data_IF_760639819977
#
_entry.id   IF_760639819977
#
_cell.length_a   1.000
_cell.length_b   1.000
_cell.length_c   1.000
_cell.angle_alpha   90.00
_cell.angle_beta   90.00
_cell.angle_gamma   90.00
#
_symmetry.space_group_name_H-M   'P 1'
#
loop_
_entity.id
_entity.type
_entity.pdbx_description
1 polymer ?
#
# COMPACT_ATOMS: atom_id res chain seq x y z
N UNK A 1 -18.07 19.15 3.63
CA UNK A 1 -18.46 19.72 2.51
C UNK A 1 -16.78 20.37 1.82
N UNK A 2 -16.16 20.20 0.91
CA UNK A 2 -15.06 20.54 0.05
C UNK A 2 -15.81 22.15 -0.53
N UNK A 3 -14.99 23.44 -0.16
CA UNK A 3 -15.55 24.14 -1.18
C UNK A 3 -14.81 24.01 -2.76
N UNK A 4 -15.08 24.67 -3.99
CA UNK A 4 -14.18 24.24 -4.92
C UNK A 4 -12.89 24.68 -4.57
N UNK A 5 -11.70 23.82 -4.66
CA UNK A 5 -10.47 23.79 -4.57
C UNK A 5 -9.38 23.33 -4.95
N UNK A 6 -8.23 23.48 -5.30
CA UNK A 6 -7.12 22.61 -5.59
C UNK A 6 -6.64 22.01 -3.94
N UNK A 7 -6.06 20.98 -4.03
CA UNK A 7 -5.32 20.37 -2.88
C UNK A 7 -4.33 19.62 -3.74
N UNK A 8 -2.74 19.48 -3.14
CA UNK A 8 -1.89 18.63 -3.71
C UNK A 8 -1.23 18.08 -2.12
N UNK A 9 -0.50 16.89 -2.38
CA UNK A 9 0.27 16.12 -1.28
C UNK A 9 1.36 15.00 -1.83
N UNK A 10 2.67 15.35 -1.43
CA UNK A 10 3.63 14.45 -1.36
C UNK A 10 4.33 14.00 -0.06
N UNK A 11 4.23 12.62 -0.05
CA UNK A 11 4.69 11.92 1.53
C UNK A 11 6.19 10.91 0.91
N UNK A 12 6.73 11.43 1.19
CA UNK A 12 7.82 9.69 1.45
C UNK A 12 7.54 9.06 3.19
N UNK A 13 7.92 7.85 2.99
CA UNK A 13 7.83 7.04 4.21
C UNK A 13 9.16 6.05 3.76
N UNK A 14 10.42 6.18 4.88
CA UNK A 14 11.34 4.74 4.85
C UNK A 14 10.37 3.62 5.43
N UNK A 15 10.45 2.92 4.64
CA UNK A 15 9.79 1.13 4.98
C UNK A 15 10.97 0.55 5.99
N UNK A 16 10.34 -1.01 5.81
CA UNK A 16 10.96 -2.02 5.91
C UNK A 16 12.51 -2.23 4.76
N UNK A 17 13.35 -2.70 5.19
CA UNK A 17 14.71 -2.89 4.59
C UNK A 17 14.97 -2.05 3.39
N UNK A 18 15.21 -0.90 4.02
CA UNK A 18 15.31 0.46 3.06
C UNK A 18 15.18 0.57 2.53
N UNK A 19 13.35 0.48 2.16
CA UNK A 19 12.59 0.22 0.96
C UNK A 19 12.25 1.45 1.36
N UNK A 20 12.49 2.50 0.16
CA UNK A 20 11.48 4.12 -0.13
C UNK A 20 10.65 4.01 -0.76
N UNK A 21 9.13 4.35 0.05
CA UNK A 21 7.98 4.99 -0.90
C UNK A 21 7.94 6.40 -0.61
N UNK A 22 7.51 6.78 -1.87
CA UNK A 22 6.99 7.71 -2.36
C UNK A 22 5.94 7.93 -2.71
N UNK A 23 4.84 9.07 -2.74
CA UNK A 23 3.75 9.56 -2.50
C UNK A 23 3.50 10.78 -3.14
N UNK A 24 2.93 10.92 -4.50
CA UNK A 24 2.49 12.41 -4.66
C UNK A 24 0.88 12.16 -5.07
N UNK A 25 0.02 13.48 -4.78
CA UNK A 25 -1.47 13.45 -5.40
C UNK A 25 -1.75 14.58 -5.59
N UNK A 26 -2.66 14.66 -5.85
CA UNK A 26 -3.68 16.38 -6.45
C UNK A 26 -5.28 15.84 -6.33
N UNK A 27 -5.70 16.74 -5.73
CA UNK A 27 -7.79 16.90 -5.70
C UNK A 27 -7.90 18.10 -6.64
N UNK A 28 -9.03 17.87 -7.27
CA UNK A 28 -9.95 18.91 -7.54
C UNK A 28 -11.45 18.67 -7.29
N UNK A 29 -11.69 19.84 -6.36
CA UNK A 29 -13.31 19.84 -5.75
C UNK A 29 -13.93 20.49 -7.20
N UNK A 30 -15.22 19.99 -7.60
CA UNK A 30 -15.69 20.48 -8.29
C UNK A 30 -17.17 20.66 -8.15
N UNK A 31 -17.46 21.09 -7.08
CA UNK A 31 -18.38 21.94 -6.39
C UNK A 31 -19.49 19.96 -6.29
N UNK A 32 -20.82 20.98 -6.92
CA UNK A 32 -21.77 19.43 -6.95
C UNK A 32 -21.73 18.37 -8.01
N UNK A 33 -20.60 18.83 -8.77
CA UNK A 33 -20.09 18.01 -9.98
C UNK A 33 -19.71 15.91 -9.37
N UNK A 34 -18.46 16.79 -7.96
CA UNK A 34 -17.95 15.88 -7.56
C UNK A 34 -16.81 16.33 -7.40
N UNK A 35 -15.43 15.07 -6.68
CA UNK A 35 -14.21 15.48 -6.81
C UNK A 35 -13.63 14.44 -7.56
N UNK A 36 -12.11 15.34 -8.40
CA UNK A 36 -11.46 14.27 -9.05
C UNK A 36 -9.80 14.72 -8.06
N UNK A 37 -9.56 13.56 -8.64
CA UNK A 37 -8.23 12.83 -7.90
C UNK A 37 -7.30 12.16 -8.69
N UNK A 38 -5.99 12.49 -8.57
CA UNK A 38 -4.70 11.49 -9.26
C UNK A 38 -3.84 11.65 -8.15
N UNK A 39 -3.10 9.96 -8.39
CA UNK A 39 -2.08 10.08 -7.35
C UNK A 39 -0.97 9.24 -8.23
N UNK A 40 -0.03 9.45 -7.57
CA UNK A 40 1.30 8.64 -7.74
C UNK A 40 1.61 7.88 -7.10
N UNK A 41 2.33 6.80 -6.72
CA UNK A 41 3.11 6.20 -6.02
C UNK A 41 4.13 5.19 -6.23
N UNK A 42 5.28 5.38 -6.12
CA UNK A 42 6.79 4.41 -6.24
C UNK A 42 7.16 3.95 -4.84
N UNK A 43 7.68 2.92 -5.04
CA UNK A 43 8.80 2.09 -4.20
C UNK A 43 9.84 1.67 -4.92
N UNK A 44 11.22 1.97 -4.30
CA UNK A 44 12.05 1.88 -4.43
C UNK A 44 13.04 0.79 -3.42
N UNK A 45 13.09 -0.27 -4.22
CA UNK A 45 13.94 -0.94 -3.52
C UNK A 45 15.40 -0.88 -2.93
N UNK A 46 16.20 -0.07 -3.40
CA UNK A 46 17.50 0.30 -3.61
C UNK A 46 18.30 -0.45 -3.88
N UNK A 47 19.74 -0.16 -4.05
CA UNK A 47 20.58 -1.20 -4.44
C UNK A 47 20.66 -2.77 -4.38
N UNK A 48 20.53 -3.79 -4.76
CA UNK A 48 20.64 -5.19 -4.14
C UNK A 48 21.63 -5.54 -5.26
N UNK A 49 22.79 -6.32 -4.62
CA UNK A 49 24.20 -7.24 -5.13
C UNK A 49 23.11 -8.43 -6.18
N UNK A 50 24.35 -7.92 -6.94
CA UNK A 50 23.84 -9.46 -8.01
C UNK A 50 24.71 -10.99 -7.49
N UNK A 51 24.04 -11.75 -6.96
CA UNK A 51 24.44 -12.96 -6.42
C UNK A 51 25.01 -14.13 -7.87
N UNK A 52 25.82 -14.87 -7.42
CA UNK A 52 25.59 -16.16 -8.47
C UNK A 52 26.70 -17.33 -7.85
N UNK A 53 26.50 -18.60 -7.97
CA UNK A 53 26.88 -19.08 -7.64
C UNK A 53 28.51 -19.74 -7.62
N UNK A 54 28.86 -18.61 -8.42
CA UNK A 54 30.24 -18.00 -8.46
C UNK A 54 30.99 -17.43 -7.79
N UNK A 55 30.03 -16.14 -7.29
CA UNK A 55 30.34 -15.03 -6.36
C UNK A 55 29.20 -14.90 -5.41
N UNK A 56 29.16 -15.78 -4.47
CA UNK A 56 28.06 -15.40 -3.26
C UNK A 56 28.51 -14.52 -2.36
N UNK A 57 29.22 -13.64 -2.57
CA UNK A 57 29.25 -12.36 -1.80
C UNK A 57 28.77 -11.16 -2.88
N UNK A 58 28.22 -11.47 -4.22
CA UNK A 58 28.59 -10.87 -5.63
C UNK A 58 29.65 -10.36 -6.40
N UNK A 59 29.08 -9.96 -7.53
CA UNK A 59 29.80 -10.05 -8.79
C UNK A 59 30.16 -8.63 -9.16
N UNK A 60 29.75 -7.32 -7.91
CA UNK A 60 30.34 -6.04 -7.87
C UNK A 60 28.92 -5.32 -8.85
N UNK A 61 28.28 -6.20 -9.13
CA UNK A 61 27.22 -5.45 -9.84
C UNK A 61 25.72 -5.39 -9.48
N UNK A 62 25.07 -4.37 -9.36
CA UNK A 62 23.96 -4.41 -8.45
C UNK A 62 22.81 -3.91 -9.32
N UNK A 63 21.69 -4.57 -9.05
CA UNK A 63 20.33 -4.04 -9.72
C UNK A 63 18.98 -3.12 -8.61
N UNK A 64 17.82 -2.69 -9.06
CA UNK A 64 17.10 -1.85 -8.26
C UNK A 64 15.93 -2.12 -8.84
N UNK A 65 15.34 -3.00 -8.08
CA UNK A 65 13.56 -3.42 -7.93
C UNK A 65 12.97 -2.20 -8.02
N UNK A 66 11.90 -1.68 -8.58
CA UNK A 66 11.43 -0.61 -8.64
C UNK A 66 9.45 -0.54 -8.79
N UNK A 67 8.54 -0.56 -8.11
CA UNK A 67 7.30 -0.49 -8.36
C UNK A 67 6.41 0.68 -8.44
N UNK A 68 5.77 1.06 -9.57
CA UNK A 68 5.37 2.28 -9.83
C UNK A 68 3.37 2.26 -9.69
N UNK A 69 2.77 2.60 -9.20
CA UNK A 69 1.33 2.96 -9.26
C UNK A 69 0.43 4.31 -9.63
N UNK A 70 0.21 4.70 -11.09
CA UNK A 70 -0.78 5.72 -10.90
C UNK A 70 -2.15 5.15 -10.80
N UNK A 71 -2.93 6.27 -10.45
CA UNK A 71 -4.22 5.96 -9.96
C UNK A 71 -5.08 7.48 -10.08
N UNK A 72 -6.22 7.07 -10.74
CA UNK A 72 -7.29 8.75 -11.22
C UNK A 72 -8.82 8.00 -10.45
N UNK A 73 -9.22 8.89 -10.27
CA UNK A 73 -10.31 8.84 -9.19
C UNK A 73 -11.54 10.23 -9.34
N UNK A 74 -12.29 9.61 -9.27
CA UNK A 74 -13.57 10.11 -9.49
C UNK A 74 -15.16 10.11 -8.07
N UNK A 75 -15.21 11.06 -7.14
CA UNK A 75 -16.14 10.50 -6.16
C UNK A 75 -17.30 11.80 -6.08
N UNK A 76 -18.34 11.72 -5.76
CA UNK A 76 -19.29 12.21 -5.87
C UNK A 76 -20.41 11.94 -4.28
N UNK A 77 -20.61 13.08 -3.74
CA UNK A 77 -22.16 13.14 -2.92
C UNK A 77 -22.92 12.83 -3.78
N UNK A 78 -23.58 11.65 -3.44
CA UNK A 78 -25.02 11.21 -3.99
C UNK A 78 -26.10 11.46 -3.50
N UNK A 79 -25.97 11.81 -1.85
CA UNK A 79 -27.09 12.30 -0.88
C UNK A 79 -26.32 13.15 0.23
N UNK A 80 -26.72 13.11 0.99
CA UNK A 80 -26.34 14.63 2.09
C UNK A 80 -25.52 13.27 2.90
N UNK A 81 -25.92 12.35 3.04
CA UNK A 81 -25.46 10.85 4.16
C UNK A 81 -24.56 10.10 2.68
N UNK A 82 -24.59 9.47 1.82
CA UNK A 82 -24.21 8.91 0.68
C UNK A 82 -22.96 9.37 -0.08
N UNK A 83 -21.37 8.91 -0.06
CA UNK A 83 -20.75 9.50 -0.80
C UNK A 83 -20.55 8.23 -1.54
N UNK A 84 -20.14 8.43 -2.89
CA UNK A 84 -19.72 6.70 -3.77
C UNK A 84 -18.39 7.55 -4.57
N UNK A 85 -17.45 6.81 -4.51
CA UNK A 85 -15.92 7.05 -5.32
C UNK A 85 -15.67 5.65 -6.22
N UNK A 86 -14.98 6.28 -7.47
CA UNK A 86 -14.46 5.15 -8.18
C UNK A 86 -12.80 5.42 -8.36
N UNK A 87 -12.06 4.44 -8.55
CA UNK A 87 -10.87 4.67 -9.00
C UNK A 87 -10.06 3.77 -9.83
N UNK A 88 -9.54 4.22 -11.19
CA UNK A 88 -8.69 3.49 -11.87
C UNK A 88 -7.20 3.37 -11.37
N UNK A 89 -6.03 2.18 -11.72
CA UNK A 89 -4.93 2.20 -11.40
C UNK A 89 -4.48 1.29 -12.33
N UNK A 90 -3.40 2.18 -12.88
CA UNK A 90 -2.11 1.93 -14.13
C UNK A 90 -0.96 0.75 -13.05
N UNK A 91 -0.44 0.10 -12.87
CA UNK A 91 0.32 -0.79 -12.24
C UNK A 91 1.80 -1.18 -12.80
N UNK A 92 2.72 -0.70 -12.19
CA UNK A 92 3.96 -1.32 -13.24
C UNK A 92 5.01 -2.02 -12.07
N UNK A 93 5.44 -2.76 -12.06
CA UNK A 93 6.35 -3.49 -11.61
C UNK A 93 7.84 -3.86 -12.41
N UNK A 94 9.15 -3.49 -12.16
CA UNK A 94 10.34 -3.69 -13.19
C UNK A 94 11.35 -4.12 -12.02
N UNK A 95 11.73 -4.93 -12.38
CA UNK A 95 13.00 -6.15 -11.95
C UNK A 95 13.92 -6.14 -12.73
N UNK A 96 15.42 -5.47 -12.71
CA UNK A 96 16.41 -5.53 -13.78
C UNK A 96 15.22 -5.13 -15.40
N UNK A 97 15.69 -5.78 -16.19
CA UNK A 97 15.18 -6.16 -17.67
C UNK A 97 13.86 -6.65 -17.89
N UNK A 98 12.73 -6.92 -16.58
CA UNK A 98 12.03 -7.63 -16.55
C UNK A 98 10.85 -6.86 -16.21
N UNK A 99 9.45 -6.75 -16.58
CA UNK A 99 8.31 -5.68 -15.78
C UNK A 99 7.04 -6.55 -16.04
N UNK A 100 6.14 -6.31 -15.40
CA UNK A 100 5.13 -6.90 -15.21
C UNK A 100 4.09 -5.47 -15.20
N UNK A 101 2.85 -5.41 -15.71
CA UNK A 101 2.00 -4.55 -15.86
C UNK A 101 0.74 -5.15 -15.60
N UNK A 102 -0.06 -3.75 -14.88
CA UNK A 102 -1.42 -4.71 -14.62
C UNK A 102 -2.79 -3.10 -14.67
N UNK A 103 -3.89 -3.47 -14.82
CA UNK A 103 -4.75 -2.54 -14.13
C UNK A 103 -6.17 -3.15 -13.21
N UNK A 104 -6.50 -1.93 -12.24
CA UNK A 104 -6.99 -2.32 -11.79
C UNK A 104 -8.67 -1.26 -11.05
N UNK A 105 -9.21 -1.87 -10.92
CA UNK A 105 -10.53 -0.58 -9.99
C UNK A 105 -10.91 -0.96 -8.83
N UNK A 106 -10.69 0.44 -7.99
CA UNK A 106 -11.23 0.66 -6.34
C UNK A 106 -12.70 1.11 -6.56
N UNK A 107 -13.78 0.68 -5.70
CA UNK A 107 -15.15 1.33 -5.81
C UNK A 107 -14.88 1.06 -4.31
N UNK A 108 -15.81 2.67 -3.70
CA UNK A 108 -16.11 2.71 -2.95
C UNK A 108 -17.41 3.60 -1.81
N UNK A 109 -17.99 3.31 -0.84
CA UNK A 109 -18.93 3.72 -0.49
C UNK A 109 -18.82 4.37 0.89
N UNK A 110 -19.04 5.28 0.94
CA UNK A 110 -19.33 6.17 2.79
C UNK A 110 -21.01 6.60 2.93
N UNK A 111 -21.66 5.80 4.22
CA UNK A 111 -23.01 6.30 4.43
C UNK A 111 -22.70 6.70 6.13
N UNK A 112 -23.25 8.34 6.76
CA UNK A 112 -23.41 8.72 7.40
C UNK A 112 -24.89 8.89 7.99
N UNK A 113 -24.71 8.52 9.31
CA UNK A 113 -26.14 8.24 10.14
C UNK A 113 -26.08 9.75 10.73
N UNK A 114 -27.50 9.98 10.21
CA UNK A 114 -28.76 11.27 10.01
C UNK A 114 -28.22 11.54 11.87
N UNK A 115 -28.70 10.73 12.70
CA UNK A 115 -29.01 11.17 13.99
C UNK A 115 -27.98 10.31 15.05
N UNK A 116 -27.20 10.05 14.74
CA UNK A 116 -25.47 9.16 15.18
C UNK A 116 -24.42 9.84 15.04
N UNK A 117 -23.16 10.40 15.43
CA UNK A 117 -21.87 10.62 15.06
C UNK A 117 -21.05 9.51 14.63
N UNK A 118 -21.76 8.36 13.34
CA UNK A 118 -21.13 7.16 13.11
C UNK A 118 -21.26 7.73 11.41
N UNK A 119 -20.40 7.30 10.60
CA UNK A 119 -19.94 7.28 9.56
C UNK A 119 -19.22 5.76 9.25
N UNK A 120 -19.92 5.00 8.09
CA UNK A 120 -19.24 3.66 7.54
C UNK A 120 -18.97 3.75 6.77
N UNK A 121 -18.24 3.01 6.14
CA UNK A 121 -17.66 2.92 4.72
C UNK A 121 -17.25 1.29 3.98
N UNK A 122 -17.52 1.57 3.26
CA UNK A 122 -17.09 0.01 2.47
C UNK A 122 -16.34 0.12 0.86
N UNK A 123 -15.10 -0.43 1.08
CA UNK A 123 -14.28 -0.18 0.04
C UNK A 123 -13.73 -1.78 -0.40
N UNK A 124 -14.10 -1.76 -1.71
CA UNK A 124 -13.21 -2.78 -2.59
C UNK A 124 -11.93 -2.18 -3.25
N UNK A 125 -11.21 -3.19 -3.35
CA UNK A 125 -9.97 -2.33 -3.82
C UNK A 125 -8.61 -3.73 -4.41
N UNK A 126 -7.96 -3.05 -5.72
CA UNK A 126 -7.39 -3.74 -6.34
C UNK A 126 -8.08 -4.78 -6.75
N UNK A 127 -8.97 -4.81 -7.51
CA UNK A 127 -9.89 -5.70 -8.58
C UNK A 127 -9.36 -5.36 -10.40
N UNK A 128 -8.71 -6.41 -10.76
CA UNK A 128 -7.71 -6.25 -11.83
C UNK A 128 -7.65 -6.88 -12.45
N UNK A 129 -7.03 -7.17 -13.91
CA UNK A 129 -6.24 -8.13 -14.51
C UNK A 129 -5.35 -9.02 -13.50
N UNK A 130 -5.22 -10.14 -14.17
CA UNK A 130 -3.56 -10.29 -13.54
C UNK A 130 -2.62 -10.10 -14.88
N UNK A 131 -1.67 -9.95 -13.87
CA UNK A 131 -0.28 -9.99 -14.39
C UNK A 131 0.74 -10.71 -14.32
N UNK A 132 2.04 -10.54 -15.21
CA UNK A 132 2.86 -11.48 -15.53
C UNK A 132 4.12 -10.92 -16.13
N UNK A 133 5.29 -11.12 -15.35
CA UNK A 133 6.25 -11.05 -16.01
C UNK A 133 6.93 -11.07 -17.56
N UNK A 134 7.02 -10.42 -17.84
CA UNK A 134 7.83 -10.11 -19.79
C UNK A 134 9.11 -9.39 -19.35
N UNK A 135 10.18 -9.92 -20.33
CA UNK A 135 11.80 -9.30 -20.72
C UNK A 135 12.41 -10.45 -20.72
N UNK A 136 13.89 -9.60 -20.99
CA UNK A 136 15.33 -10.35 -21.68
C UNK A 136 15.40 -11.24 -20.83
N UNK A 137 15.33 -11.15 -19.40
CA UNK A 137 16.18 -11.81 -18.40
C UNK A 137 15.31 -13.12 -17.92
N UNK A 138 14.20 -13.06 -19.00
CA UNK A 138 13.62 -14.65 -18.92
C UNK A 138 13.94 -15.72 -20.43
N UNK A 139 14.95 -14.78 -20.82
CA UNK A 139 15.36 -15.66 -22.03
C UNK A 139 16.70 -16.23 -21.47
N UNK A 140 16.85 -18.14 -21.57
CA UNK A 140 18.26 -18.36 -21.54
C UNK A 140 18.61 -19.13 -22.85
N UNK A 141 19.90 -19.12 -22.48
CA UNK A 141 20.62 -19.59 -23.75
C UNK A 141 21.37 -20.72 -23.08
N UNK A 142 20.57 -21.98 -23.93
CA UNK A 142 21.10 -23.32 -23.62
C UNK A 142 21.41 -24.10 -24.91
N UNK A 143 22.42 -25.31 -24.44
CA UNK A 143 22.69 -26.42 -25.50
C UNK A 143 21.37 -27.52 -25.30
N UNK A 144 20.54 -27.31 -26.23
CA UNK A 144 19.73 -29.10 -25.81
C UNK A 144 20.02 -30.22 -25.25
N UNK A 145 19.20 -30.81 -24.28
CA UNK A 145 19.60 -32.53 -24.28
C UNK A 145 19.86 -33.45 -25.50
N UNK A 146 20.94 -33.89 -25.53
CA UNK A 146 20.81 -35.02 -26.55
C UNK A 146 21.29 -34.47 -27.87
N UNK A 147 21.91 -32.94 -27.93
CA UNK A 147 22.44 -32.34 -28.95
C UNK A 147 23.98 -33.02 -29.22
N UNK A 148 24.13 -33.29 -30.44
CA UNK A 148 25.94 -33.81 -30.63
C UNK A 148 26.82 -32.79 -30.08
N UNK A 149 28.10 -32.81 -29.79
CA UNK A 149 29.12 -31.76 -29.23
C UNK A 149 29.99 -30.99 -30.48
N UNK A 150 29.73 -29.69 -29.66
CA UNK A 150 29.43 -28.49 -30.82
C UNK A 150 28.21 -28.18 -31.38
N UNK A 151 27.02 -28.31 -31.00
CA UNK A 151 26.22 -27.93 -31.13
C UNK A 151 25.79 -26.13 -30.68
N UNK A 152 25.31 -24.96 -31.46
CA UNK A 152 25.02 -23.76 -30.82
C UNK A 152 23.70 -23.97 -29.60
N UNK A 153 24.60 -23.19 -28.86
CA UNK A 153 23.29 -22.93 -27.83
C UNK A 153 21.55 -22.03 -28.61
N UNK A 154 20.78 -22.76 -28.51
CA UNK A 154 19.56 -22.04 -28.70
C UNK A 154 19.03 -20.77 -27.44
N UNK A 155 17.96 -20.57 -27.88
CA UNK A 155 17.64 -19.39 -26.70
C UNK A 155 16.09 -19.85 -26.77
N UNK A 156 15.93 -20.44 -25.30
CA UNK A 156 14.33 -20.59 -24.55
C UNK A 156 14.07 -19.47 -23.94
N UNK A 157 13.06 -19.39 -23.60
CA UNK A 157 12.58 -18.24 -22.83
C UNK A 157 11.13 -19.07 -22.02
N UNK A 158 11.96 -18.29 -21.01
CA UNK A 158 10.92 -18.89 -19.59
C UNK A 158 9.81 -18.08 -19.55
N UNK A 159 8.09 -18.71 -19.62
CA UNK A 159 7.14 -18.43 -19.07
C UNK A 159 6.84 -18.08 -17.40
N UNK A 160 7.06 -16.44 -17.29
CA UNK A 160 5.93 -16.25 -15.63
C UNK A 160 4.93 -16.74 -15.77
N UNK A 161 4.47 -17.71 -14.92
CA UNK A 161 2.78 -17.65 -14.52
C UNK A 161 2.29 -16.48 -14.06
N UNK A 162 0.75 -16.55 -14.62
CA UNK A 162 -0.01 -15.16 -14.47
C UNK A 162 -0.04 -15.15 -12.30
N UNK A 163 -0.16 -13.98 -12.51
CA UNK A 163 -0.46 -13.73 -11.01
C UNK A 163 -1.48 -12.61 -10.81
N UNK A 164 -2.53 -12.75 -9.62
CA UNK A 164 -3.39 -11.68 -9.23
C UNK A 164 -2.86 -10.62 -8.34
N UNK A 165 -3.62 -9.31 -8.93
CA UNK A 165 -3.48 -8.41 -7.71
C UNK A 165 -4.45 -8.27 -6.15
N UNK A 166 -3.43 -7.96 -5.39
CA UNK A 166 -3.21 -8.02 -4.15
C UNK A 166 -5.48 -7.48 -3.79
N UNK A 167 -6.07 -8.14 -3.86
CA UNK A 167 -7.60 -7.59 -4.16
C UNK A 167 -8.15 -7.95 -2.47
N UNK A 168 -8.67 -6.64 -1.61
CA UNK A 168 -9.17 -6.65 -0.58
C UNK A 168 -10.68 -5.85 -0.26
N UNK A 169 -11.35 -6.28 0.61
CA UNK A 169 -12.51 -5.59 0.94
C UNK A 169 -12.19 -5.00 2.95
N UNK A 170 -12.66 -3.80 2.26
CA UNK A 170 -12.05 -2.93 3.83
C UNK A 170 -14.18 -2.50 3.86
N UNK A 171 -14.04 -2.58 5.43
CA UNK A 171 -15.28 -2.21 6.04
C UNK A 171 -14.86 -1.69 7.07
N UNK A 172 -15.02 -0.61 7.37
CA UNK A 172 -15.39 0.16 8.11
C UNK A 172 -16.13 1.60 8.96
N UNK A 173 -15.71 1.60 10.34
CA UNK A 173 -16.36 3.01 10.82
C UNK A 173 -15.79 3.64 11.45
N UNK A 174 -16.25 4.65 11.88
CA UNK A 174 -15.80 6.05 12.24
C UNK A 174 -16.45 6.29 13.48
N UNK A 175 -16.80 6.88 14.92
CA UNK A 175 -17.70 7.28 15.41
C UNK A 175 -16.91 8.38 16.14
N UNK A 176 -17.73 9.38 16.10
CA UNK A 176 -17.21 10.71 16.70
C UNK A 176 -17.47 11.06 17.94
N UNK A 177 -16.79 10.56 18.94
CA UNK A 177 -16.62 10.47 20.52
C UNK A 177 -16.94 11.96 21.10
N UNK A 178 -16.40 12.56 20.74
CA UNK A 178 -16.54 13.88 21.34
C UNK A 178 -16.30 15.05 20.14
N UNK A 179 -16.20 16.08 20.15
CA UNK A 179 -16.32 17.47 19.23
C UNK A 179 -14.83 17.30 18.50
N UNK A 180 -13.92 16.88 18.87
CA UNK A 180 -12.10 16.68 19.01
C UNK A 180 -12.07 15.31 19.27
N UNK A 181 -12.86 14.76 18.81
CA UNK A 181 -11.81 12.75 19.25
C UNK A 181 -12.89 11.65 17.93
N UNK A 182 -12.15 11.35 17.39
CA UNK A 182 -12.93 10.32 16.38
C UNK A 182 -11.93 8.99 16.68
N UNK A 183 -12.51 8.01 16.97
CA UNK A 183 -12.62 6.59 16.93
C UNK A 183 -12.81 5.66 15.64
N UNK A 184 -11.80 5.09 15.14
CA UNK A 184 -11.85 4.17 13.72
C UNK A 184 -11.64 2.79 14.14
N UNK A 185 -12.25 2.02 13.49
CA UNK A 185 -12.03 0.66 13.83
C UNK A 185 -12.39 0.21 11.99
N UNK A 186 -11.69 -0.75 11.36
CA UNK A 186 -11.12 -1.20 10.09
C UNK A 186 -10.76 -2.16 9.87
N UNK A 187 -11.73 -3.30 9.07
CA UNK A 187 -11.40 -4.33 9.18
C UNK A 187 -11.30 -4.95 7.68
N UNK A 188 -10.42 -5.26 7.66
CA UNK A 188 -9.81 -5.82 6.28
C UNK A 188 -9.78 -7.74 5.88
N UNK A 189 -10.54 -7.72 4.83
CA UNK A 189 -10.25 -8.78 3.94
C UNK A 189 -9.12 -9.24 2.71
N UNK A 190 -8.24 -9.75 3.23
CA UNK A 190 -7.23 -9.82 1.91
C UNK A 190 -7.40 -10.81 1.41
N UNK A 191 -6.82 -11.02 0.23
CA UNK A 191 -7.16 -12.25 -1.09
C UNK A 191 -5.85 -12.99 -0.48
N UNK A 192 -5.07 -12.49 -0.30
CA UNK A 192 -3.94 -13.28 -0.19
C UNK A 192 -3.08 -13.63 1.44
N UNK A 193 -3.40 -12.67 1.73
CA UNK A 193 -3.07 -12.47 3.42
C UNK A 193 -3.76 -12.93 4.65
N UNK A 194 -3.73 -12.63 5.88
CA UNK A 194 -4.64 -13.08 6.99
C UNK A 194 -5.43 -11.77 6.85
N UNK A 195 -6.53 -11.53 7.26
CA UNK A 195 -7.24 -10.61 7.52
C UNK A 195 -7.06 -9.71 8.84
N UNK A 196 -7.22 -8.20 8.44
CA UNK A 196 -6.87 -7.51 9.49
C UNK A 196 -7.55 -6.74 10.33
N UNK A 197 -7.29 -6.49 11.89
CA UNK A 197 -8.56 -5.17 12.28
C UNK A 197 -7.67 -4.48 12.61
N UNK A 198 -7.79 -3.14 11.99
CA UNK A 198 -7.28 -2.01 12.44
C UNK A 198 -8.51 -0.75 13.49
N UNK A 199 -7.63 -0.80 14.59
CA UNK A 199 -8.26 0.39 15.34
C UNK A 199 -7.66 1.33 15.57
N UNK A 200 -7.79 2.84 16.00
CA UNK A 200 -7.48 4.18 15.95
C UNK A 200 -8.17 5.04 16.47
N UNK A 201 -7.33 6.08 17.03
CA UNK A 201 -8.21 7.29 17.79
C UNK A 201 -7.12 8.74 17.15
N UNK A 202 -8.43 9.73 16.58
CA UNK A 202 -7.75 10.88 16.62
C UNK A 202 -8.36 11.94 17.12
N UNK A 203 -7.30 12.81 17.81
CA UNK A 203 -8.03 14.26 18.61
C UNK A 203 -7.38 15.49 18.10
N UNK A 204 -8.25 16.16 18.11
CA UNK A 204 -7.89 17.34 17.37
C UNK A 204 -7.82 18.35 17.99
N UNK A 205 -6.90 19.43 17.89
CA UNK A 205 -5.95 20.30 19.39
C UNK A 205 -5.81 21.68 18.55
N UNK A 206 -6.71 22.32 18.46
CA UNK A 206 -6.85 23.67 17.31
C UNK A 206 -6.46 23.63 16.00
N UNK A 207 -5.52 23.84 15.60
CA UNK A 207 -5.21 23.71 14.22
C UNK A 207 -4.10 22.26 14.12
N UNK A 208 -3.38 21.47 15.33
CA UNK A 208 -3.07 20.50 15.61
C UNK A 208 -3.84 19.29 15.89
N UNK A 209 -3.58 18.03 15.10
CA UNK A 209 -3.82 16.86 15.29
C UNK A 209 -3.12 15.82 16.07
N UNK A 210 -3.06 14.63 16.96
CA UNK A 210 -2.63 13.64 17.11
C UNK A 210 -3.20 12.76 17.43
N UNK A 211 -2.84 11.43 16.95
CA UNK A 211 -3.22 10.47 16.30
C UNK A 211 -2.20 8.67 16.78
N UNK A 212 -3.26 7.86 17.04
CA UNK A 212 -2.25 6.59 17.69
C UNK A 212 -3.55 5.70 16.95
N UNK A 213 -2.95 4.49 16.53
CA UNK A 213 -3.63 3.48 15.76
C UNK A 213 -2.94 2.04 16.04
N UNK A 214 -3.63 0.60 16.20
CA UNK A 214 -2.77 -0.44 16.28
C UNK A 214 -3.93 -1.43 15.29
N UNK A 215 -2.77 -2.38 14.70
CA UNK A 215 -3.31 -3.38 13.78
C UNK A 215 -3.26 -4.62 14.13
N UNK A 216 -4.26 -5.48 14.61
CA UNK A 216 -4.12 -7.14 14.57
C UNK A 216 -4.38 -7.94 13.54
N UNK A 217 -3.86 -9.05 13.73
CA UNK A 217 -4.39 -9.90 12.42
C UNK A 217 -5.43 -10.97 13.00
N UNK A 218 -6.35 -10.97 11.99
CA UNK A 218 -7.70 -12.13 12.51
C UNK A 218 -8.05 -13.27 11.38
N UNK A 219 -7.61 -14.15 12.07
CA UNK A 219 -7.73 -15.56 11.55
C UNK A 219 -7.04 -16.80 12.19
N UNK A 220 -6.95 -17.78 12.08
CA UNK A 220 -6.29 -18.82 12.54
C UNK A 220 -5.14 -19.33 11.61
N UNK A 221 -4.44 -18.63 11.33
CA UNK A 221 -3.27 -19.58 10.58
C UNK A 221 -2.84 -20.66 10.99
N UNK A 222 -2.53 -21.67 10.02
CA UNK A 222 -2.16 -23.33 10.42
C UNK A 222 -1.14 -23.04 11.17
N UNK A 223 -0.74 -23.69 12.38
CA UNK A 223 1.03 -24.04 12.71
C UNK A 223 1.55 -24.99 12.00
N UNK A 224 2.67 -24.57 11.61
CA UNK A 224 3.32 -25.81 10.70
C UNK A 224 3.70 -27.11 12.08
N UNK A 225 3.70 -27.84 11.58
CA UNK A 225 3.45 -29.12 12.42
C UNK A 225 5.32 -29.10 13.02
N UNK A 226 5.92 -28.81 12.77
CA UNK A 226 7.46 -29.02 13.19
C UNK A 226 7.78 -27.12 13.60
N UNK A 227 7.15 -26.46 13.94
CA UNK A 227 7.10 -25.02 14.81
C UNK A 227 6.67 -25.64 16.48
N UNK A 228 7.20 -24.83 17.11
CA UNK A 228 6.53 -25.17 18.93
C UNK A 228 5.79 -24.54 18.74
N UNK A 229 4.76 -24.04 19.97
CA UNK A 229 3.68 -23.57 20.59
C UNK A 229 3.89 -22.34 20.36
N UNK A 230 5.41 -22.09 21.25
CA UNK A 230 5.76 -20.70 21.79
C UNK A 230 6.46 -19.65 20.31
N UNK A 231 7.34 -20.86 19.85
CA UNK A 231 7.99 -20.06 18.75
C UNK A 231 6.70 -19.70 17.68
N UNK A 232 5.84 -20.83 17.94
CA UNK A 232 4.18 -19.93 16.82
C UNK A 232 3.73 -18.88 17.59
N UNK A 233 3.33 -18.66 18.98
CA UNK A 233 2.48 -17.39 19.33
C UNK A 233 3.72 -16.42 18.93
N UNK A 234 5.15 -16.68 18.89
CA UNK A 234 6.28 -15.24 18.50
C UNK A 234 5.92 -14.69 17.15
N UNK A 235 5.85 -15.82 16.26
CA UNK A 235 5.62 -15.80 14.63
C UNK A 235 4.22 -14.98 14.31
N UNK A 236 3.15 -15.60 14.74
CA UNK A 236 1.79 -15.88 14.48
C UNK A 236 1.13 -14.11 14.69
N UNK A 237 2.03 -13.42 15.77
CA UNK A 237 1.52 -12.39 16.13
C UNK A 237 1.52 -11.38 14.75
N UNK A 238 0.72 -10.18 15.15
CA UNK A 238 1.02 -9.28 14.31
C UNK A 238 2.07 -8.37 13.76
N UNK A 239 2.79 -8.91 12.76
CA UNK A 239 3.84 -8.01 12.46
C UNK A 239 4.19 -6.48 12.95
N UNK A 240 2.41 -5.61 12.26
CA UNK A 240 2.75 -3.87 12.74
C UNK A 240 2.37 -3.65 14.11
N UNK A 241 3.03 -3.22 15.21
CA UNK A 241 2.65 -2.37 16.38
C UNK A 241 2.12 -1.57 16.51
N UNK A 242 1.98 -0.46 17.06
CA UNK A 242 1.48 0.62 17.60
C UNK A 242 2.04 1.40 16.19
N UNK A 243 1.17 2.50 16.05
CA UNK A 243 1.40 3.38 14.85
C UNK A 243 0.90 4.79 15.62
N UNK A 244 2.05 6.04 15.75
CA UNK A 244 1.86 7.34 16.07
C UNK A 244 1.71 8.23 15.33
N UNK A 245 0.91 9.20 15.24
CA UNK A 245 1.08 10.64 14.08
C UNK A 245 0.50 12.27 14.90
N UNK A 246 1.18 12.80 14.52
CA UNK A 246 1.16 13.85 14.62
C UNK A 246 0.80 15.08 13.34
N UNK A 247 0.57 15.90 13.61
CA UNK A 247 0.14 16.80 12.49
C UNK A 247 -0.28 18.78 12.62
N UNK A 248 0.24 19.87 11.95
CA UNK A 248 -0.23 20.59 12.17
C UNK A 248 -0.73 21.12 10.75
N UNK A 249 -1.73 22.02 10.97
CA UNK A 249 -2.14 23.10 9.39
C UNK A 249 -1.72 25.11 10.13
N UNK A 250 -1.33 24.98 9.04
CA UNK A 250 -0.64 26.51 8.86
C UNK A 250 -1.32 27.73 8.06
N UNK A 251 -1.29 28.85 7.98
CA UNK A 251 -1.53 28.83 6.73
C UNK A 251 -0.35 29.86 6.33
N UNK A 252 -0.17 30.01 4.82
CA UNK A 252 0.94 30.17 4.27
C UNK A 252 0.26 31.38 3.08
N UNK A 253 0.86 32.53 3.41
CA UNK A 253 -0.38 33.39 2.09
C UNK A 253 -1.39 33.02 2.12
N UNK A 254 -1.88 32.86 0.97
CA UNK A 254 -3.74 32.28 0.70
C UNK A 254 -3.89 30.81 0.82
N UNK A 255 -2.80 30.11 1.25
CA UNK A 255 -2.74 28.82 1.02
C UNK A 255 -2.79 28.37 2.42
N UNK A 256 -3.66 27.24 2.87
CA UNK A 256 -3.32 26.43 4.30
C UNK A 256 -2.24 24.93 3.81
N UNK A 257 -1.74 25.19 4.79
CA UNK A 257 -0.23 23.46 4.53
C UNK A 257 -0.87 23.19 5.88
N UNK A 258 -0.36 21.92 5.30
CA UNK A 258 -0.13 20.73 6.23
C UNK A 258 0.68 19.95 6.16
N UNK A 259 1.64 19.97 7.44
CA UNK A 259 2.51 18.82 7.81
C UNK A 259 2.16 18.01 8.95
N UNK A 260 2.11 16.80 8.57
CA UNK A 260 2.78 15.84 9.44
C UNK A 260 3.24 14.69 9.13
N UNK A 261 3.92 14.14 10.30
CA UNK A 261 4.69 13.58 10.79
C UNK A 261 3.37 11.75 11.68
N UNK A 262 4.41 10.51 11.17
CA UNK A 262 3.85 9.41 11.56
C UNK A 262 4.79 8.39 11.64
N UNK A 263 4.95 7.85 12.64
CA UNK A 263 5.61 6.40 13.19
C UNK A 263 5.10 5.27 13.37
N UNK A 264 5.58 4.13 12.87
CA UNK A 264 5.19 2.99 13.21
C UNK A 264 5.89 1.98 13.52
N UNK A 265 5.63 0.78 14.78
CA UNK A 265 6.90 -0.10 15.25
C UNK A 265 6.47 -0.92 14.64
N UNK A 266 7.23 -2.12 14.39
CA UNK A 266 7.69 -3.32 13.78
C UNK A 266 7.50 -3.85 14.85
N UNK A 267 6.94 -5.87 15.15
CA UNK A 267 7.50 -6.16 16.11
C UNK A 267 8.87 -7.03 16.05
N UNK A 268 9.55 -7.19 17.16
CA UNK A 268 11.05 -7.59 17.72
C UNK A 268 11.89 -8.36 16.53
N UNK A 269 10.80 -9.26 15.35
CA UNK A 269 11.51 -10.29 15.01
C UNK A 269 12.32 -9.25 13.31
N UNK A 270 12.11 -7.95 13.58
CA UNK A 270 12.77 -7.05 12.72
C UNK A 270 13.06 -6.37 13.32
N UNK A 271 14.41 -6.05 13.48
CA UNK A 271 15.01 -4.27 14.16
C UNK A 271 13.95 -3.41 14.12
N UNK A 272 14.17 -2.65 14.82
CA UNK A 272 13.09 -1.47 15.31
C UNK A 272 12.73 -0.33 13.82
N UNK A 273 12.43 -0.87 13.31
CA UNK A 273 12.02 0.53 12.07
C UNK A 273 11.38 1.18 12.49
N UNK A 274 11.46 2.79 12.45
CA UNK A 274 10.74 3.62 12.79
C UNK A 274 10.49 4.44 11.23
N UNK A 275 9.64 3.89 10.82
CA UNK A 275 8.68 5.00 9.25
C UNK A 275 8.46 6.44 9.37
N UNK A 276 9.39 7.03 9.44
CA UNK A 276 8.93 8.53 9.19
C UNK A 276 7.43 8.50 7.88
N UNK A 277 6.76 9.43 7.91
CA UNK A 277 6.36 9.83 6.91
C UNK A 277 5.83 11.35 7.09
N UNK A 278 6.33 12.08 5.95
CA UNK A 278 6.22 13.75 6.24
C UNK A 278 5.30 13.81 4.96
N UNK A 279 3.60 14.24 5.30
CA UNK A 279 2.83 15.17 4.30
C UNK A 279 2.65 16.45 4.47
#
# INVERSE_FOLDING_TARGET
RHNSGLQGTVSTTSYIADIDVMHAGMVVAMGETGTFGMTIKSLDFGEIPKTTSFAPEGDGQTFSPSFFTATAGFARAFSDRVNVGVAAKLISESIEETTATGMALDVGVQYRFPNQPLTLGVAMKNVGNRMHYDGINLDQSMVPDESESGSSSETFRIVADNFALPTSLDLAATYELLDNLDMSATFTNHSYQTNTLALGAKYMLGSSWFGAATTMTIGDDEQPTDVSDADWEEWSGSFWGLSLGAGVTVPVGDYMMHVSYAMRTANEYFDDHSTMQVT
#
